data_IF_294156193607
#
_entry.id   IF_294156193607
#
_cell.length_a   1.000
_cell.length_b   1.000
_cell.length_c   1.000
_cell.angle_alpha   90.00
_cell.angle_beta   90.00
_cell.angle_gamma   90.00
#
_symmetry.space_group_name_H-M   'P 1'
#
loop_
_entity.id
_entity.type
_entity.pdbx_description
1 polymer ?
#
# COMPACT_ATOMS: atom_id res chain seq x y z
N UNK A 1 -1.52 1.29 -14.72
CA UNK A 1 -2.24 0.12 -13.46
C UNK A 1 -2.80 1.60 -12.53
N UNK A 2 -3.89 1.46 -12.23
CA UNK A 2 -4.64 2.01 -11.43
C UNK A 2 -4.89 1.92 -10.15
N UNK A 3 -4.19 2.88 -9.14
CA UNK A 3 -4.05 2.66 -7.69
C UNK A 3 -5.47 1.96 -6.95
N UNK A 4 -5.16 1.17 -6.56
CA UNK A 4 -6.76 0.48 -5.85
C UNK A 4 -7.14 1.05 -4.40
N UNK A 5 -6.10 2.19 -3.75
CA UNK A 5 -6.01 3.08 -2.69
C UNK A 5 -6.56 3.85 -2.81
N UNK A 6 -7.00 4.88 -4.54
CA UNK A 6 -7.86 5.73 -3.91
C UNK A 6 -9.51 4.81 -4.89
N UNK A 7 -9.42 4.37 -5.40
CA UNK A 7 -10.85 3.57 -5.61
C UNK A 7 -11.96 2.88 -4.21
N UNK A 8 -11.11 2.90 -3.40
CA UNK A 8 -11.35 2.08 -1.89
C UNK A 8 -12.35 3.43 -1.59
N UNK A 9 -11.85 4.73 -1.82
CA UNK A 9 -12.34 5.81 -1.17
C UNK A 9 -13.06 6.81 -2.14
N UNK A 10 -14.72 6.86 -2.26
CA UNK A 10 -15.59 7.77 -3.18
C UNK A 10 -14.96 9.08 -3.13
N UNK A 11 -14.19 9.43 -2.14
CA UNK A 11 -13.47 11.13 -2.55
C UNK A 11 -12.01 11.17 -2.29
N UNK A 12 -11.21 11.75 -3.51
CA UNK A 12 -10.03 11.85 -3.56
C UNK A 12 -9.37 12.92 -2.62
N UNK A 13 -10.72 13.83 -1.89
CA UNK A 13 -10.33 14.70 -1.10
C UNK A 13 -10.10 14.29 0.31
N UNK A 14 -10.93 14.00 0.60
CA UNK A 14 -10.88 12.41 1.94
C UNK A 14 -9.23 12.52 2.19
N UNK A 15 -8.91 11.51 1.25
CA UNK A 15 -7.43 11.49 1.02
C UNK A 15 -6.68 12.30 1.48
N UNK A 16 -6.51 13.23 0.12
CA UNK A 16 -5.90 14.32 0.66
C UNK A 16 -5.85 14.97 1.55
N UNK A 17 -6.90 15.10 2.97
CA UNK A 17 -7.54 15.53 3.97
C UNK A 17 -6.60 14.93 5.12
N UNK A 18 -6.24 13.65 4.51
CA UNK A 18 -6.00 12.97 5.65
C UNK A 18 -4.32 12.97 6.39
N UNK A 19 -3.85 12.90 7.58
CA UNK A 19 -2.87 13.11 8.11
C UNK A 19 -2.07 12.26 7.49
N UNK A 20 -0.57 12.63 7.45
CA UNK A 20 -0.01 11.84 6.64
C UNK A 20 0.60 10.28 7.72
N UNK A 21 -0.03 10.54 8.74
CA UNK A 21 0.71 8.91 10.15
C UNK A 21 -0.68 8.06 9.27
N UNK A 22 -2.02 8.44 9.34
CA UNK A 22 -3.73 7.68 8.87
C UNK A 22 -3.08 7.81 7.75
N UNK A 23 -2.31 8.04 7.28
CA UNK A 23 -2.61 7.57 5.24
C UNK A 23 -1.69 6.52 5.40
N UNK A 24 -0.47 6.86 6.26
CA UNK A 24 0.45 5.65 6.20
C UNK A 24 -0.15 4.13 6.85
N UNK A 25 -0.93 4.59 7.76
CA UNK A 25 -1.32 3.47 8.29
C UNK A 25 -2.58 2.42 7.29
N UNK A 26 -3.09 3.53 6.73
CA UNK A 26 -4.13 2.88 5.34
C UNK A 26 -3.79 2.07 4.75
N UNK A 27 -2.73 2.83 3.81
CA UNK A 27 -1.62 2.25 2.57
C UNK A 27 -1.34 0.95 3.25
N UNK A 28 -0.70 1.10 4.10
CA UNK A 28 0.27 -0.41 4.94
C UNK A 28 -0.97 -1.37 4.89
N UNK A 29 -1.91 -1.11 5.57
CA UNK A 29 -3.42 -1.95 5.94
C UNK A 29 -3.97 -2.20 4.69
N UNK A 30 -3.68 -1.74 3.88
CA UNK A 30 -4.64 -1.92 2.29
C UNK A 30 -3.56 -2.99 1.36
N UNK A 31 -2.28 -3.27 1.54
CA UNK A 31 -0.98 -3.07 0.64
C UNK A 31 -1.45 -4.65 1.59
N UNK A 32 -1.25 -4.95 2.88
CA UNK A 32 -1.57 -5.91 3.62
C UNK A 32 -2.29 -6.60 3.29
N UNK A 33 -3.76 -6.23 3.72
CA UNK A 33 -4.88 -7.26 3.22
C UNK A 33 -4.85 -7.75 1.13
N UNK A 34 -4.08 -6.98 0.28
CA UNK A 34 -4.21 -7.34 -0.97
C UNK A 34 -2.99 -8.46 -0.85
N UNK A 35 -1.82 -8.04 -0.11
CA UNK A 35 -0.94 -9.29 -0.24
C UNK A 35 -1.73 -10.69 0.40
N UNK A 36 -2.55 -10.86 1.71
CA UNK A 36 -3.30 -11.69 2.23
C UNK A 36 -4.11 -12.65 1.33
N UNK A 37 -5.05 -11.46 0.82
CA UNK A 37 -5.76 -11.87 -0.21
C UNK A 37 -5.29 -12.97 -1.48
N UNK A 38 -3.99 -12.54 -1.65
CA UNK A 38 -3.54 -13.47 -3.16
C UNK A 38 -2.55 -14.71 -2.42
N UNK A 39 -2.25 -14.61 -1.18
CA UNK A 39 -1.89 -15.70 -0.57
C UNK A 39 -2.80 -16.93 -0.10
N UNK A 40 -4.19 -15.88 -0.03
CA UNK A 40 -5.43 -16.99 -0.10
C UNK A 40 -5.68 -17.89 -0.94
N UNK A 41 -5.88 -16.92 -2.18
CA UNK A 41 -6.13 -17.38 -3.72
C UNK A 41 -5.26 -18.29 -3.92
N UNK A 42 -3.79 -18.09 -3.91
CA UNK A 42 -2.89 -19.36 -4.08
C UNK A 42 -3.10 -20.65 -3.25
N UNK A 43 -3.54 -20.41 -2.07
CA UNK A 43 -3.97 -21.28 -1.59
C UNK A 43 -5.26 -22.42 -1.79
N UNK A 44 -6.01 -21.76 -2.22
CA UNK A 44 -7.57 -22.08 -2.61
C UNK A 44 -6.92 -23.13 -3.94
N UNK A 45 -6.55 -22.28 -4.36
CA UNK A 45 -5.41 -22.79 -6.29
C UNK A 45 -5.00 -23.70 -6.26
N UNK A 46 -3.77 -24.01 -5.53
CA UNK A 46 -3.23 -25.52 -5.12
C UNK A 46 -3.36 -25.95 -4.45
N UNK A 47 -4.21 -25.95 -3.55
CA UNK A 47 -5.02 -27.26 -3.01
C UNK A 47 -6.04 -27.64 -3.16
N UNK A 48 -7.09 -27.15 -3.66
CA UNK A 48 -8.52 -27.62 -4.46
C UNK A 48 -9.23 -28.98 -3.95
N UNK A 49 -8.30 -29.85 -3.67
CA UNK A 49 -8.48 -31.21 -3.85
C UNK A 49 -8.12 -31.78 -2.52
N UNK A 50 -7.64 -30.93 -1.01
CA UNK A 50 -7.49 -31.64 -0.22
C UNK A 50 -8.32 -32.43 0.38
N UNK A 51 -7.82 -34.09 1.12
CA UNK A 51 -8.37 -35.00 2.01
C UNK A 51 -7.78 -34.90 3.39
N UNK A 52 -7.85 -35.57 3.76
CA UNK A 52 -7.46 -35.74 4.86
C UNK A 52 -6.17 -36.08 5.17
N UNK A 53 -5.58 -36.54 3.80
CA UNK A 53 -4.01 -37.44 4.57
C UNK A 53 -2.82 -36.23 3.68
N UNK A 54 -3.55 -34.90 3.48
CA UNK A 54 -2.55 -33.74 2.30
C UNK A 54 -3.22 -32.96 2.68
N UNK A 55 -4.24 -32.82 4.31
CA UNK A 55 -4.72 -31.18 4.31
C UNK A 55 -3.23 -29.99 4.94
N UNK A 56 -3.57 -29.27 4.65
CA UNK A 56 -2.59 -28.00 5.13
C UNK A 56 -3.71 -26.75 5.23
N UNK A 57 -3.70 -26.58 5.94
CA UNK A 57 -4.21 -24.79 6.49
C UNK A 57 -3.97 -23.71 5.90
N UNK A 58 -4.60 -22.88 6.17
CA UNK A 58 -4.61 -21.55 5.31
C UNK A 58 -3.51 -20.73 6.30
N UNK A 59 -3.31 -20.87 7.72
CA UNK A 59 -2.04 -20.10 8.24
C UNK A 59 -1.47 -21.27 8.32
N UNK A 60 -1.10 -22.29 8.34
CA UNK A 60 -0.01 -22.94 7.81
C UNK A 60 0.90 -22.78 6.46
N UNK A 61 0.31 -22.33 5.02
CA UNK A 61 0.68 -22.23 4.22
C UNK A 61 1.32 -20.83 4.11
N UNK A 62 0.23 -20.21 4.47
CA UNK A 62 0.47 -18.39 4.71
C UNK A 62 1.58 -18.35 5.47
N UNK A 63 2.06 -19.03 6.50
CA UNK A 63 3.43 -19.08 7.21
C UNK A 63 4.44 -19.62 6.92
N UNK A 64 4.33 -20.80 6.03
CA UNK A 64 5.86 -20.92 5.09
C UNK A 64 5.67 -19.77 4.41
N UNK A 65 4.84 -19.75 3.12
CA UNK A 65 5.03 -18.57 2.18
C UNK A 65 5.15 -17.19 2.85
N UNK A 66 5.18 -16.85 3.69
CA UNK A 66 5.59 -15.43 4.54
C UNK A 66 6.95 -15.46 5.04
N UNK A 67 7.41 -16.46 6.09
CA UNK A 67 8.56 -16.72 6.94
C UNK A 67 9.64 -16.81 5.84
N UNK A 68 9.75 -17.23 4.16
CA UNK A 68 10.93 -17.05 3.64
C UNK A 68 11.31 -15.42 3.33
N UNK A 69 11.03 -14.70 3.71
CA UNK A 69 10.89 -12.63 3.21
C UNK A 69 11.81 -12.77 4.58
N UNK A 70 13.02 -12.57 4.74
CA UNK A 70 13.87 -11.78 5.34
C UNK A 70 13.70 -10.91 5.79
N UNK A 71 13.32 -9.33 6.29
CA UNK A 71 12.77 -8.28 6.89
C UNK A 71 14.05 -7.45 6.12
N UNK A 72 14.15 -7.53 4.83
CA UNK A 72 15.30 -6.71 4.23
C UNK A 72 15.21 -5.43 4.80
N UNK A 73 16.08 -4.95 5.70
CA UNK A 73 15.94 -3.28 5.63
C UNK A 73 15.90 -2.25 4.66
N UNK A 74 14.99 -1.71 4.03
CA UNK A 74 14.91 -0.83 3.25
C UNK A 74 15.81 0.09 3.95
N UNK A 75 17.01 0.31 2.96
CA UNK A 75 17.97 1.02 3.29
C UNK A 75 17.92 2.22 2.09
N UNK A 76 16.95 2.82 2.69
CA UNK A 76 16.60 4.04 1.87
C UNK A 76 17.81 5.10 1.86
N UNK A 77 18.50 5.41 0.42
CA UNK A 77 19.84 5.80 0.38
C UNK A 77 19.08 7.72 0.31
N UNK A 78 20.61 8.53 0.64
CA UNK A 78 20.04 9.53 1.03
C UNK A 78 19.80 10.68 0.09
N UNK A 79 20.34 9.87 -1.18
CA UNK A 79 19.68 10.44 -2.76
C UNK A 79 18.27 10.24 -2.44
N UNK A 80 17.90 9.13 -2.62
CA UNK A 80 16.33 8.99 -2.32
C UNK A 80 15.36 9.62 -1.48
N UNK A 81 16.17 9.53 -0.03
CA UNK A 81 15.01 10.64 0.33
C UNK A 81 15.29 11.94 0.32
N UNK A 82 16.16 12.58 -0.46
CA UNK A 82 16.41 13.74 -0.90
C UNK A 82 14.94 13.95 -2.04
N UNK A 83 15.21 13.31 -2.83
CA UNK A 83 14.38 12.99 -4.24
C UNK A 83 12.92 13.18 -3.36
N UNK A 84 12.59 12.90 -2.55
CA UNK A 84 10.98 12.44 -2.04
C UNK A 84 10.52 13.56 -1.57
N UNK A 85 11.71 14.17 -0.59
CA UNK A 85 11.38 16.02 0.14
C UNK A 85 11.26 16.59 -1.23
N UNK A 86 11.99 16.81 -2.22
CA UNK A 86 12.11 18.23 -3.34
C UNK A 86 11.00 17.92 -4.02
N UNK A 87 10.19 16.34 -4.24
CA UNK A 87 8.92 16.18 -4.92
C UNK A 87 7.95 16.62 -4.12
N UNK A 88 7.65 16.43 -3.16
CA UNK A 88 6.84 16.96 -2.10
C UNK A 88 6.60 18.45 -1.49
N UNK A 89 8.25 18.93 -2.05
CA UNK A 89 8.01 20.66 -2.21
C UNK A 89 7.46 21.12 -2.99
N UNK A 90 7.68 20.44 -4.41
CA UNK A 90 7.17 21.00 -5.51
C UNK A 90 5.57 20.61 -5.70
N UNK A 91 5.23 20.19 -4.86
CA UNK A 91 3.88 19.46 -4.59
C UNK A 91 3.00 20.63 -3.86
N UNK A 92 3.47 20.86 -2.68
CA UNK A 92 2.90 22.03 -2.04
C UNK A 92 3.21 23.43 -2.41
N UNK A 93 4.01 24.07 -3.81
CA UNK A 93 4.41 24.92 -4.13
C UNK A 93 3.53 25.21 -4.64
N UNK A 94 3.34 23.68 -5.97
CA UNK A 94 2.12 23.90 -7.07
C UNK A 94 1.32 24.39 -6.04
N UNK A 95 0.70 23.57 -4.95
CA UNK A 95 -0.81 23.60 -4.47
C UNK A 95 -0.96 25.68 -4.08
N UNK A 96 -0.10 26.32 -3.43
CA UNK A 96 0.19 27.23 -2.95
C UNK A 96 -0.17 28.13 -4.02
N UNK A 97 -0.05 27.90 -5.39
CA UNK A 97 0.17 28.90 -6.49
C UNK A 97 -1.56 29.11 -7.46
N UNK A 98 -2.20 28.03 -6.84
CA UNK A 98 -3.57 27.68 -7.32
C UNK A 98 -4.08 28.58 -6.42
N UNK A 99 -3.81 28.59 -4.93
CA UNK A 99 -4.90 29.80 -4.59
C UNK A 99 -4.59 31.02 -4.70
N UNK A 100 -3.70 31.61 -5.39
CA UNK A 100 -3.65 32.84 -5.72
C UNK A 100 -3.79 32.98 -6.90
N UNK A 101 -4.41 32.18 -7.98
CA UNK A 101 -4.93 32.59 -9.28
C UNK A 101 -6.63 32.40 -8.85
N UNK A 102 -6.88 31.66 -8.07
CA UNK A 102 -8.80 32.07 -7.73
C UNK A 102 -9.01 33.10 -7.07
N UNK A 103 -8.02 33.67 -6.48
CA UNK A 103 -7.73 34.83 -5.66
C UNK A 103 -8.00 36.86 -6.10
N UNK A 104 -8.25 36.49 -7.62
CA UNK A 104 -7.89 37.56 -8.71
C UNK A 104 -8.35 37.52 -10.16
N UNK A 105 -9.42 36.85 -9.82
CA UNK A 105 -11.15 36.70 -10.20
C UNK A 105 -12.00 37.10 -9.90
#
# INVERSE_FOLDING_TARGET
MQNKVFSTYNDVQSVLDMDIEDFINMYYSQIKKEKEDRIYSAWLMLYQNMGKDNFISFEEYRDKVTTTKKKSEIKIDEQTKLNIINKAELMTAKSNNVEWTNKLR
#
